data_IF_538985543408
#
_entry.id   IF_538985543408
#
_cell.length_a   1.000
_cell.length_b   1.000
_cell.length_c   1.000
_cell.angle_alpha   90.00
_cell.angle_beta   90.00
_cell.angle_gamma   90.00
#
_symmetry.space_group_name_H-M   'P 1'
#
loop_
_entity.id
_entity.type
_entity.pdbx_description
1 polymer ?
#
# COMPACT_ATOMS: atom_id res chain seq x y z
N UNK A 1 2.08 -19.84 -18.94
CA UNK A 1 1.47 -18.84 -18.62
C UNK A 1 3.02 -18.35 -18.54
N UNK A 2 3.33 -17.04 -18.26
CA UNK A 2 4.01 -16.41 -17.68
C UNK A 2 3.75 -16.16 -16.03
N UNK A 3 4.18 -16.51 -15.21
CA UNK A 3 4.22 -16.14 -14.15
C UNK A 3 3.44 -14.63 -13.79
N UNK A 4 3.09 -13.68 -13.04
CA UNK A 4 1.91 -12.42 -12.83
C UNK A 4 3.69 -11.60 -12.43
N UNK A 5 4.23 -12.03 -11.65
CA UNK A 5 5.44 -11.44 -11.03
C UNK A 5 6.30 -11.28 -12.33
N UNK A 6 6.38 -12.02 -12.99
CA UNK A 6 7.17 -11.63 -14.78
C UNK A 6 6.70 -10.46 -15.39
N UNK A 7 5.37 -10.75 -15.76
CA UNK A 7 5.07 -9.88 -16.71
C UNK A 7 5.22 -8.77 -16.06
N UNK A 8 5.29 -7.99 -14.92
CA UNK A 8 5.45 -6.46 -14.50
C UNK A 8 7.15 -6.35 -14.24
N UNK A 9 8.04 -7.16 -14.87
CA UNK A 9 9.02 -7.25 -14.39
C UNK A 9 9.91 -6.98 -12.79
N UNK A 10 8.70 -7.13 -12.04
CA UNK A 10 9.37 -6.70 -10.84
C UNK A 10 10.65 -7.23 -10.44
N UNK A 11 11.27 -6.53 -9.91
CA UNK A 11 12.98 -6.88 -9.30
C UNK A 11 12.70 -7.79 -8.27
N UNK A 12 14.40 -7.82 -8.14
CA UNK A 12 14.68 -8.52 -6.52
C UNK A 12 14.86 -8.07 -5.27
N UNK A 13 13.79 -8.35 -4.41
CA UNK A 13 13.83 -8.07 -2.77
C UNK A 13 15.61 -7.47 -2.31
N UNK A 14 16.80 -8.05 -3.04
CA UNK A 14 18.18 -7.50 -2.90
C UNK A 14 18.10 -5.90 -3.12
N UNK A 15 16.90 -5.37 -3.94
CA UNK A 15 17.08 -4.12 -4.06
C UNK A 15 17.53 -2.96 -2.88
N UNK A 16 16.34 -3.17 -1.42
CA UNK A 16 15.80 -2.84 -1.09
C UNK A 16 16.74 -3.33 0.48
N UNK A 17 17.12 -2.13 1.48
CA UNK A 17 17.93 -2.31 2.53
C UNK A 17 17.20 -2.14 3.61
N UNK A 18 16.58 -2.52 4.54
CA UNK A 18 16.48 -3.86 4.91
C UNK A 18 16.00 -4.51 3.44
N UNK A 19 16.88 -5.43 3.45
CA UNK A 19 15.96 -6.97 2.09
C UNK A 19 14.27 -7.10 2.54
N UNK A 20 13.52 -6.21 2.55
CA UNK A 20 11.97 -6.19 3.16
C UNK A 20 11.06 -6.65 1.67
N UNK A 21 10.94 -6.95 0.99
CA UNK A 21 10.19 -6.81 -0.76
C UNK A 21 8.35 -5.76 -0.13
N UNK A 22 8.68 -4.85 -0.67
CA UNK A 22 7.34 -4.22 -1.17
C UNK A 22 5.71 -4.46 -1.70
N UNK A 23 5.25 -4.85 -0.78
CA UNK A 23 3.54 -5.26 -1.31
C UNK A 23 2.54 -4.20 -1.98
N UNK A 24 3.20 -3.12 -2.47
CA UNK A 24 2.39 -2.13 -3.36
C UNK A 24 3.07 -1.94 -4.21
N UNK A 25 2.69 -1.65 -6.03
CA UNK A 25 3.96 -1.39 -6.79
C UNK A 25 3.37 -0.34 -7.95
N UNK A 26 3.77 0.80 -8.24
CA UNK A 26 2.86 1.62 -8.49
C UNK A 26 3.82 1.97 -9.95
N UNK A 27 3.11 2.03 -11.05
CA UNK A 27 3.50 2.20 -12.45
C UNK A 27 2.98 3.43 -12.89
N UNK A 28 3.48 4.32 -12.92
CA UNK A 28 2.77 5.93 -14.03
C UNK A 28 3.52 6.13 -14.71
N UNK A 29 2.38 5.83 -16.40
CA UNK A 29 2.82 5.95 -17.66
C UNK A 29 3.54 7.28 -17.64
N UNK A 30 4.68 7.37 -18.71
CA UNK A 30 5.59 8.38 -19.19
C UNK A 30 4.62 9.92 -19.34
N UNK A 31 3.42 9.44 -19.98
CA UNK A 31 2.69 10.69 -20.40
C UNK A 31 2.12 11.51 -19.20
N UNK A 32 1.96 10.88 -18.12
CA UNK A 32 1.27 11.39 -16.95
C UNK A 32 2.43 12.32 -15.59
N UNK A 33 3.66 11.54 -16.16
CA UNK A 33 4.90 11.82 -15.66
C UNK A 33 5.90 11.78 -16.33
N UNK A 34 6.78 12.81 -16.61
CA UNK A 34 8.28 12.85 -17.08
C UNK A 34 9.72 12.34 -16.35
N UNK A 35 9.64 11.67 -15.07
CA UNK A 35 10.55 11.64 -14.18
C UNK A 35 9.74 10.81 -13.10
N UNK A 36 10.33 10.17 -12.52
CA UNK A 36 10.18 9.20 -11.18
C UNK A 36 9.82 9.81 -9.95
N UNK A 37 10.22 11.13 -10.09
CA UNK A 37 9.96 12.12 -8.71
C UNK A 37 8.31 12.54 -9.17
N UNK A 38 7.89 12.64 -10.53
CA UNK A 38 6.87 13.13 -11.31
C UNK A 38 5.95 12.08 -10.58
N UNK A 39 6.08 10.75 -11.05
CA UNK A 39 5.24 10.25 -11.01
C UNK A 39 5.31 9.74 -9.33
N UNK A 40 5.75 9.88 -8.56
CA UNK A 40 5.67 9.53 -7.13
C UNK A 40 5.17 10.90 -6.38
N UNK A 41 5.14 11.98 -6.72
CA UNK A 41 4.61 13.31 -6.69
C UNK A 41 3.34 13.27 -6.70
N UNK A 42 2.75 12.68 -8.26
CA UNK A 42 1.46 12.87 -8.94
C UNK A 42 0.31 11.82 -7.76
N UNK A 43 1.23 10.23 -7.85
CA UNK A 43 0.29 9.67 -6.79
C UNK A 43 0.27 9.87 -5.09
N UNK A 44 1.15 9.93 -4.81
CA UNK A 44 1.33 10.70 -3.69
C UNK A 44 0.94 11.99 -3.06
N UNK A 45 0.56 13.09 -4.34
CA UNK A 45 -0.30 14.08 -4.19
C UNK A 45 -2.14 13.86 -4.22
N UNK A 46 -2.13 12.95 -5.03
CA UNK A 46 -3.63 12.16 -5.26
C UNK A 46 -3.68 11.18 -3.83
N UNK A 47 -2.88 10.56 -2.91
CA UNK A 47 -3.49 9.97 -2.11
C UNK A 47 -3.83 10.84 -1.14
N UNK A 48 -3.45 12.10 -0.73
CA UNK A 48 -3.47 13.15 0.15
C UNK A 48 -4.59 13.73 0.20
N UNK A 49 -4.87 14.44 -1.03
CA UNK A 49 -6.05 14.69 -1.64
C UNK A 49 -7.53 13.99 -1.85
N UNK A 50 -7.14 13.00 -2.07
CA UNK A 50 -8.25 11.97 -2.44
C UNK A 50 -8.96 10.97 -1.47
N UNK A 51 -7.58 10.41 -1.09
CA UNK A 51 -7.44 9.30 0.15
C UNK A 51 -7.73 9.84 1.57
N UNK A 52 -6.45 11.17 1.82
CA UNK A 52 -6.84 11.69 2.97
C UNK A 52 -4.87 11.39 3.97
N UNK A 53 -4.22 10.09 3.06
CA UNK A 53 -3.05 9.76 3.39
C UNK A 53 -2.11 10.71 3.10
N UNK A 54 -1.40 10.97 4.56
CA UNK A 54 -0.72 12.52 4.85
C UNK A 54 0.61 11.89 5.81
N UNK A 55 1.79 12.77 5.33
CA UNK A 55 2.94 12.61 5.88
C UNK A 55 3.11 13.32 7.65
N UNK A 56 2.37 13.27 8.56
CA UNK A 56 1.82 13.95 9.46
C UNK A 56 2.89 13.22 11.23
N UNK A 57 3.67 12.42 10.57
CA UNK A 57 4.52 12.25 11.63
C UNK A 57 5.16 12.78 12.79
N UNK A 58 5.57 14.14 12.20
CA UNK A 58 5.50 15.08 12.98
C UNK A 58 7.19 15.29 13.39
N UNK A 59 8.11 14.23 12.41
CA UNK A 59 9.42 14.09 12.74
C UNK A 59 10.36 13.39 11.89
N UNK A 60 11.55 13.55 11.42
CA UNK A 60 12.08 12.72 10.50
C UNK A 60 12.42 11.42 11.24
N UNK A 61 11.54 10.31 10.79
CA UNK A 61 11.74 8.95 11.08
C UNK A 61 11.23 7.57 10.26
N UNK A 62 12.45 8.17 8.88
CA UNK A 62 12.25 6.67 8.10
C UNK A 62 12.77 5.68 8.54
N UNK A 63 11.73 4.64 9.02
CA UNK A 63 11.58 3.62 9.20
C UNK A 63 12.26 2.31 8.58
N UNK A 64 13.17 1.20 8.33
CA UNK A 64 13.73 0.48 7.53
C UNK A 64 14.08 1.31 6.08
N UNK A 65 14.79 2.41 6.41
CA UNK A 65 15.44 2.98 5.02
C UNK A 65 14.48 3.68 4.14
N UNK A 66 13.07 3.45 4.50
CA UNK A 66 12.38 4.35 3.39
C UNK A 66 12.36 5.73 2.68
N UNK A 67 12.00 6.12 2.12
CA UNK A 67 12.52 7.27 1.01
C UNK A 67 11.69 8.49 1.48
N UNK A 68 10.19 8.10 2.09
CA UNK A 68 9.36 8.65 3.31
C UNK A 68 8.20 7.80 2.99
N UNK A 69 7.18 8.51 3.96
CA UNK A 69 6.70 7.58 4.87
C UNK A 69 4.64 8.89 4.62
N UNK A 70 3.68 7.88 4.68
CA UNK A 70 2.07 8.72 5.02
C UNK A 70 1.59 7.87 6.05
N UNK A 71 0.56 8.21 6.20
CA UNK A 71 -0.62 7.25 6.89
C UNK A 71 -1.98 8.41 7.08
N UNK A 72 -2.91 7.26 6.71
CA UNK A 72 -3.54 7.42 7.68
C UNK A 72 -4.89 7.44 9.01
N UNK A 73 -4.61 7.83 9.68
CA UNK A 73 -5.46 7.52 11.32
C UNK A 73 -6.30 7.80 11.82
N UNK A 74 -6.49 6.94 12.82
CA UNK A 74 -7.75 7.14 13.82
C UNK A 74 -8.68 6.48 12.71
N UNK A 75 -8.90 5.51 12.35
CA UNK A 75 -9.65 4.41 11.71
C UNK A 75 -10.36 3.67 12.54
N UNK A 76 -11.26 3.00 12.74
CA UNK A 76 -12.53 2.22 13.27
C UNK A 76 -12.22 2.10 14.64
N UNK A 77 -12.50 2.90 15.65
CA UNK A 77 -12.14 3.52 16.69
C UNK A 77 -12.82 2.13 17.37
N UNK A 78 -11.98 1.06 18.24
CA UNK A 78 -12.81 0.21 19.30
C UNK A 78 -12.71 0.56 20.72
N UNK A 79 -14.20 0.58 21.01
CA UNK A 79 -14.51 0.53 22.44
C UNK A 79 -15.09 -0.74 23.10
N UNK A 80 -14.86 -1.18 23.23
CA UNK A 80 -15.13 -3.13 23.17
C UNK A 80 -14.10 -3.62 24.56
N UNK A 81 -15.09 -3.69 25.49
CA UNK A 81 -14.83 -4.35 26.59
C UNK A 81 -15.01 -3.32 27.65
N UNK A 82 -14.86 -4.29 28.82
CA UNK A 82 -14.99 -3.30 29.92
C UNK A 82 -13.79 -2.42 30.87
N UNK A 83 -12.37 -2.49 30.01
CA UNK A 83 -11.55 -2.17 30.63
C UNK A 83 -10.64 -0.48 29.33
N UNK A 84 -11.55 0.70 29.49
CA UNK A 84 -11.22 1.69 28.45
C UNK A 84 -10.09 1.88 28.46
N UNK A 85 -9.06 1.30 29.01
CA UNK A 85 -7.05 1.17 28.69
C UNK A 85 -6.87 0.61 27.49
N UNK A 86 -8.21 -0.35 27.28
CA UNK A 86 -7.94 -0.84 25.72
C UNK A 86 -8.67 -0.63 24.37
N UNK A 87 -9.18 0.72 24.81
CA UNK A 87 -9.65 1.16 23.60
C UNK A 87 -8.88 2.15 22.74
N UNK A 88 -8.67 1.57 21.57
CA UNK A 88 -7.88 2.42 20.55
C UNK A 88 -8.26 2.26 19.48
N UNK A 89 -7.67 2.90 18.80
CA UNK A 89 -8.06 2.95 16.87
C UNK A 89 -7.11 2.10 15.95
N UNK A 90 -6.72 2.35 14.95
CA UNK A 90 -6.39 1.56 13.95
C UNK A 90 -5.70 3.08 12.93
N UNK A 91 -4.25 2.40 11.83
CA UNK A 91 -4.14 3.47 11.25
C UNK A 91 -3.57 2.62 9.82
N UNK A 92 -3.75 3.31 8.88
CA UNK A 92 -3.51 2.47 7.43
C UNK A 92 -1.70 3.67 7.21
N UNK A 93 -0.44 2.57 7.38
CA UNK A 93 0.61 3.06 7.44
C UNK A 93 1.36 2.44 5.84
N UNK A 94 2.14 3.96 4.73
CA UNK A 94 2.80 3.64 3.56
C UNK A 94 3.66 4.18 3.75
N UNK A 95 5.01 2.92 3.46
CA UNK A 95 6.71 3.52 3.38
C UNK A 95 6.50 3.62 2.22
N UNK A 96 7.46 4.41 1.47
CA UNK A 96 7.24 4.26 -0.15
C UNK A 96 9.23 4.16 0.06
N UNK A 97 9.25 3.49 -1.22
CA UNK A 97 10.96 2.76 -1.82
C UNK A 97 10.77 3.68 -3.46
N UNK A 98 11.86 4.67 -3.85
CA UNK A 98 11.99 4.92 -5.32
C UNK A 98 13.43 4.85 -5.37
N UNK A 99 14.22 5.76 -4.06
CA UNK A 99 15.83 6.11 -4.39
C UNK A 99 16.51 4.46 -5.00
N UNK A 100 16.33 3.85 -4.09
CA UNK A 100 17.56 2.44 -4.54
C UNK A 100 16.67 1.90 -5.70
N UNK A 101 15.54 1.97 -6.30
CA UNK A 101 15.08 1.61 -8.00
C UNK A 101 15.70 2.81 -8.43
N UNK A 102 16.05 4.07 -8.16
CA UNK A 102 17.24 5.34 -9.40
C UNK A 102 18.18 4.51 -9.29
N UNK A 103 18.73 4.03 -8.16
CA UNK A 103 20.26 3.97 -7.99
C UNK A 103 20.72 2.71 -8.62
N UNK A 104 19.60 1.51 -8.88
CA UNK A 104 19.73 0.55 -9.22
C UNK A 104 19.45 0.52 -11.33
N UNK A 105 18.98 1.54 -11.53
CA UNK A 105 18.39 1.99 -12.61
C UNK A 105 16.96 0.68 -12.84
N UNK A 106 16.06 0.51 -12.12
CA UNK A 106 15.05 -0.40 -12.05
C UNK A 106 13.82 0.44 -12.16
N UNK A 107 14.14 2.24 -12.13
CA UNK A 107 13.13 3.44 -11.79
C UNK A 107 12.04 2.97 -12.99
N UNK A 108 12.52 2.68 -14.29
CA UNK A 108 11.96 2.62 -15.16
C UNK A 108 11.33 1.10 -15.42
N UNK A 109 10.46 1.14 -16.84
CA UNK A 109 10.34 -0.16 -16.96
C UNK A 109 9.47 -0.03 -18.51
N UNK A 110 9.67 -1.02 -18.81
CA UNK A 110 8.78 -1.17 -20.62
C UNK A 110 7.82 -2.27 -20.35
N UNK A 111 6.87 -2.41 -20.23
CA UNK A 111 5.46 -3.29 -20.24
C UNK A 111 4.81 -3.98 -21.62
N UNK A 112 4.37 -5.09 -22.08
CA UNK A 112 3.43 -5.19 -23.26
C UNK A 112 2.14 -4.55 -22.69
N UNK A 113 1.59 -3.60 -23.45
CA UNK A 113 0.26 -3.02 -23.20
C UNK A 113 -1.11 -4.28 -24.17
N UNK A 114 -2.23 -3.57 -23.82
CA UNK A 114 -2.91 -4.72 -24.14
C UNK A 114 -3.15 -4.97 -25.45
N UNK A 115 -2.90 -4.14 -25.90
CA UNK A 115 -3.30 -4.38 -27.73
C UNK A 115 -1.76 -4.59 -28.48
N UNK A 116 -0.46 -5.28 -27.28
CA UNK A 116 0.41 -5.96 -27.97
C UNK A 116 1.47 -4.38 -28.39
N UNK A 117 1.48 -3.13 -27.80
CA UNK A 117 1.89 -2.17 -27.92
C UNK A 117 3.10 -2.36 -26.92
N UNK A 118 3.86 -1.66 -26.72
CA UNK A 118 5.19 -1.61 -25.77
C UNK A 118 4.90 -0.30 -25.08
N UNK A 119 4.47 -0.31 -23.83
CA UNK A 119 4.12 1.19 -22.38
C UNK A 119 5.45 1.57 -21.93
N UNK A 120 5.73 2.43 -21.34
CA UNK A 120 6.50 3.23 -20.48
C UNK A 120 6.17 4.05 -19.37
N UNK A 121 6.82 2.93 -18.41
CA UNK A 121 6.45 3.16 -17.14
C UNK A 121 7.45 4.00 -15.91
N UNK A 122 7.11 5.28 -15.70
CA UNK A 122 8.21 5.13 -14.30
C UNK A 122 7.74 4.15 -13.13
N UNK A 123 8.40 3.62 -11.99
CA UNK A 123 7.53 2.61 -11.32
C UNK A 123 8.29 3.15 -10.12
N UNK A 124 7.49 2.95 -8.71
CA UNK A 124 7.86 2.77 -7.76
C UNK A 124 7.46 2.07 -6.74
N UNK A 125 7.56 1.50 -5.13
CA UNK A 125 7.41 0.58 -4.19
C UNK A 125 6.58 1.44 -2.99
N UNK A 126 5.79 0.38 -2.31
CA UNK A 126 5.45 0.72 -1.03
C UNK A 126 4.79 -0.25 -0.01
N UNK A 127 5.57 -0.21 0.81
CA UNK A 127 5.10 -1.37 1.59
C UNK A 127 3.89 -0.51 2.86
N UNK A 128 2.91 -0.69 2.67
CA UNK A 128 1.90 -0.52 3.33
C UNK A 128 0.77 -1.50 4.13
N UNK A 129 0.64 -1.02 5.13
CA UNK A 129 0.11 -1.96 6.92
C UNK A 129 -1.21 -1.29 7.87
N UNK A 130 -2.31 -2.40 7.52
CA UNK A 130 -3.02 -1.83 8.47
C UNK A 130 -3.08 -2.49 10.14
N UNK A 131 -2.93 -1.39 11.12
CA UNK A 131 -2.65 -2.16 12.43
C UNK A 131 -2.90 -0.72 13.26
N UNK A 132 -2.63 -1.07 14.64
CA UNK A 132 -3.17 -0.38 15.71
C UNK A 132 -2.21 0.51 16.18
N UNK A 133 -3.17 2.35 15.98
CA UNK A 133 -2.20 3.08 15.95
C UNK A 133 -0.84 3.61 16.89
N UNK A 134 0.03 3.57 16.61
CA UNK A 134 1.50 3.50 16.91
C UNK A 134 1.25 4.35 18.45
N UNK A 135 0.67 5.26 18.38
CA UNK A 135 0.69 6.30 19.55
C UNK A 135 -0.70 6.03 20.48
N UNK A 136 -1.15 4.37 20.96
CA UNK A 136 -1.85 3.81 22.02
C UNK A 136 -1.02 3.46 22.64
N UNK A 137 -1.52 3.71 24.11
CA UNK A 137 -0.07 3.87 25.09
C UNK A 137 0.09 2.17 25.96
N UNK A 138 -0.83 1.29 25.47
CA UNK A 138 -0.76 0.03 25.73
C UNK A 138 0.35 -0.84 24.09
N UNK A 139 -0.01 -0.42 23.32
CA UNK A 139 -0.01 -1.11 21.77
C UNK A 139 0.20 -2.61 22.09
N UNK A 140 -0.84 -3.29 22.84
CA UNK A 140 -1.18 -4.56 23.22
C UNK A 140 -2.44 -5.37 22.02
N UNK A 141 -1.75 -6.02 20.95
CA UNK A 141 -2.70 -6.79 20.33
C UNK A 141 -3.88 -7.39 21.03
N UNK A 142 -4.78 -6.55 20.75
CA UNK A 142 -6.18 -7.19 22.02
C UNK A 142 -7.00 -8.08 21.18
N UNK A 143 -6.79 -9.34 21.25
CA UNK A 143 -8.05 -10.76 20.43
C UNK A 143 -9.03 -10.27 20.29
N UNK A 144 -9.97 -9.56 21.38
CA UNK A 144 -11.83 -9.29 21.03
C UNK A 144 -11.65 -7.93 20.03
N UNK A 145 -10.51 -7.50 19.54
CA UNK A 145 -11.18 -6.09 18.65
C UNK A 145 -11.12 -7.28 17.11
N UNK A 146 -12.00 -7.10 16.82
CA UNK A 146 -12.40 -7.75 15.27
C UNK A 146 -11.26 -7.01 13.88
N UNK A 147 -10.86 -5.57 14.41
CA UNK A 147 -9.68 -4.96 13.40
C UNK A 147 -8.56 -5.41 13.28
N UNK A 148 -8.15 -5.28 14.71
CA UNK A 148 -6.87 -6.01 14.76
C UNK A 148 -6.59 -7.20 14.41
N UNK A 149 -7.15 -8.20 13.23
CA UNK A 149 -6.96 -9.22 13.09
C UNK A 149 -6.25 -10.20 13.95
N UNK A 150 -6.78 -10.64 14.74
CA UNK A 150 -6.39 -11.63 15.54
C UNK A 150 -8.17 -12.75 16.03
N UNK A 151 -8.62 -11.99 15.48
CA UNK A 151 -10.29 -12.57 15.09
C UNK A 151 -10.68 -12.95 13.82
N UNK A 152 -11.80 -13.57 13.68
CA UNK A 152 -12.33 -14.26 12.46
C UNK A 152 -11.50 -14.82 11.95
N UNK A 153 -11.17 -14.44 10.09
CA UNK A 153 -10.73 -15.08 8.62
C UNK A 153 -9.42 -15.11 9.02
N UNK A 154 -8.14 -14.62 10.12
CA UNK A 154 -7.33 -14.66 9.95
C UNK A 154 -6.80 -15.48 11.44
N UNK A 155 -7.71 -15.83 12.16
CA UNK A 155 -7.13 -16.87 13.47
C UNK A 155 -6.32 -17.86 13.09
N UNK A 156 -5.37 -17.60 13.31
CA UNK A 156 -4.46 -18.68 13.49
C UNK A 156 -3.30 -18.55 12.48
N UNK A 157 -3.04 -17.33 11.73
CA UNK A 157 -2.04 -16.79 11.20
C UNK A 157 -0.43 -16.71 11.46
N UNK A 158 0.09 -17.13 10.89
CA UNK A 158 1.52 -17.52 11.90
C UNK A 158 2.43 -16.70 11.56
N UNK A 159 2.00 -15.29 11.46
CA UNK A 159 2.41 -13.80 11.50
C UNK A 159 1.63 -13.04 11.06
N UNK A 160 1.30 -11.78 12.32
CA UNK A 160 0.22 -10.74 11.83
C UNK A 160 0.60 -10.05 10.62
N UNK A 161 1.65 -9.70 10.90
CA UNK A 161 2.62 -8.08 9.54
C UNK A 161 2.08 -8.56 8.34
N UNK A 162 3.14 -9.79 7.84
CA UNK A 162 2.67 -10.23 6.28
C UNK A 162 1.10 -11.15 6.41
N UNK A 163 0.79 -11.58 7.24
CA UNK A 163 -0.60 -12.72 7.23
C UNK A 163 -1.89 -11.91 7.01
N UNK A 164 -1.63 -10.41 7.96
CA UNK A 164 -2.86 -9.71 8.24
C UNK A 164 -2.70 -8.25 7.95
N UNK A 165 -2.19 -7.86 8.34
CA UNK A 165 -2.03 -6.21 8.47
C UNK A 165 -1.28 -5.48 7.09
N UNK A 166 -0.60 -6.45 6.42
CA UNK A 166 -0.77 -6.25 4.92
C UNK A 166 -1.62 -6.57 4.03
N UNK A 167 -2.33 -7.86 3.58
CA UNK A 167 -3.26 -7.96 3.36
C UNK A 167 -4.22 -6.63 3.43
N UNK A 168 -4.84 -6.74 4.44
CA UNK A 168 -5.73 -5.28 5.01
C UNK A 168 -5.19 -3.94 4.47
N UNK A 169 -4.15 -3.78 4.82
CA UNK A 169 -3.29 -2.15 4.56
C UNK A 169 -4.03 -2.26 2.88
N UNK A 170 -3.35 -3.34 1.97
CA UNK A 170 -3.28 -3.05 0.49
C UNK A 170 -4.84 -2.73 0.42
N UNK A 171 -6.20 -3.74 1.07
CA UNK A 171 -7.27 -3.95 0.50
C UNK A 171 -7.75 -2.43 0.97
N UNK A 172 -7.40 -1.68 1.81
CA UNK A 172 -7.77 -0.65 2.31
C UNK A 172 -6.92 0.42 1.76
N UNK A 173 -5.88 0.46 1.42
CA UNK A 173 -5.47 1.56 0.24
C UNK A 173 -5.96 1.30 -1.25
N UNK A 174 -6.05 0.62 -1.97
CA UNK A 174 -6.79 0.14 -3.45
C UNK A 174 -8.47 0.20 -3.46
N UNK A 175 -9.11 0.23 -2.07
CA UNK A 175 -10.63 0.21 -2.26
C UNK A 175 -11.12 1.15 -1.46
N UNK A 176 -10.26 1.33 0.31
CA UNK A 176 -11.20 2.12 1.02
C UNK A 176 -12.09 1.01 2.31
N UNK A 177 -11.48 0.19 1.66
CA UNK A 177 -12.42 -1.13 2.36
C UNK A 177 -11.68 -1.85 3.39
N UNK A 178 -12.04 -2.53 4.74
CA UNK A 178 -11.78 -3.63 5.51
C UNK A 178 -12.68 -4.59 5.54
N UNK A 179 -12.14 -6.05 5.06
CA UNK A 179 -13.23 -7.01 5.02
C UNK A 179 -14.29 -6.87 3.99
N UNK A 180 -14.40 -6.00 3.04
CA UNK A 180 -15.13 -5.39 1.98
C UNK A 180 -15.91 -4.49 2.91
N UNK A 181 -16.06 -4.22 3.46
CA UNK A 181 -16.58 -2.67 4.78
C UNK A 181 -15.92 -1.61 4.78
N UNK A 182 -16.69 -0.61 3.96
CA UNK A 182 -16.34 0.64 4.03
C UNK A 182 -15.54 1.15 5.28
N UNK A 183 -14.50 1.76 4.71
CA UNK A 183 -13.97 2.44 6.21
C UNK A 183 -14.55 4.00 6.47
N UNK A 184 -14.80 4.82 7.15
CA UNK A 184 -14.87 5.76 7.45
C UNK A 184 -13.50 6.68 8.08
N UNK A 185 -13.18 8.19 7.45
CA UNK A 185 -12.24 8.60 8.40
C UNK A 185 -12.86 9.60 9.71
N UNK A 186 -11.80 9.78 10.26
CA UNK A 186 -12.85 10.49 11.97
C UNK A 186 -13.47 11.87 11.37
N UNK A 187 -13.48 12.24 10.54
CA UNK A 187 -14.59 13.09 10.15
C UNK A 187 -16.01 12.70 9.32
N UNK A 188 -15.79 11.71 9.58
CA UNK A 188 -17.41 10.89 9.13
C UNK A 188 -17.09 11.04 7.64
N UNK A 189 -16.33 11.30 6.81
CA UNK A 189 -15.88 11.05 4.88
C UNK A 189 -15.72 9.58 4.87
N UNK A 190 -15.97 8.94 3.78
CA UNK A 190 -15.69 7.56 3.52
C UNK A 190 -13.93 7.86 2.97
N UNK A 191 -13.50 6.77 3.26
CA UNK A 191 -11.92 6.52 2.68
C UNK A 191 -11.79 6.10 1.40
N UNK A 192 -11.31 6.82 0.65
CA UNK A 192 -11.32 6.93 -0.76
C UNK A 192 -10.12 5.57 -0.93
N UNK A 193 -10.30 4.80 -2.31
CA UNK A 193 -9.01 3.91 -2.42
C UNK A 193 -8.57 4.16 -4.11
N UNK A 194 -7.36 3.80 -4.13
CA UNK A 194 -6.89 3.63 -5.76
C UNK A 194 -7.88 3.48 -6.69
N UNK A 195 -8.94 2.55 -6.61
CA UNK A 195 -9.43 2.69 -7.49
C UNK A 195 -9.99 3.87 -8.72
N UNK A 196 -10.65 4.20 -7.42
CA UNK A 196 -11.09 5.54 -7.70
C UNK A 196 -10.29 6.68 -8.96
N UNK A 197 -9.18 6.32 -9.13
CA UNK A 197 -8.60 7.22 -10.24
C UNK A 197 -9.11 6.47 -11.24
N UNK A 198 -9.93 5.53 -11.49
CA UNK A 198 -10.81 5.32 -13.00
C UNK A 198 -11.69 6.16 -13.12
N UNK A 199 -11.94 7.15 -12.71
CA UNK A 199 -12.83 8.02 -12.75
C UNK A 199 -12.13 9.06 -14.07
N UNK A 200 -11.14 9.26 -13.68
CA UNK A 200 -10.29 9.95 -14.63
C UNK A 200 -8.80 9.53 -15.59
N UNK A 201 -8.20 8.79 -15.02
CA UNK A 201 -7.54 7.54 -15.45
C UNK A 201 -7.48 6.42 -16.50
N UNK A 202 -6.88 5.51 -16.98
CA UNK A 202 -7.43 4.52 -17.02
C UNK A 202 -6.30 3.75 -16.37
N UNK A 203 -6.94 3.03 -15.30
CA UNK A 203 -6.54 2.29 -13.96
C UNK A 203 -6.51 1.03 -14.58
N UNK A 204 -5.12 0.06 -14.06
CA UNK A 204 -5.49 -1.46 -13.84
C UNK A 204 -5.15 -1.71 -12.60
N UNK A 205 -5.50 -2.76 -11.57
CA UNK A 205 -4.86 -3.02 -10.52
C UNK A 205 -5.18 -4.53 -10.72
N UNK A 206 -3.75 -5.37 -10.12
CA UNK A 206 -3.56 -6.85 -10.38
C UNK A 206 -3.28 -6.82 -9.04
N UNK A 207 -4.05 -8.06 -7.95
CA UNK A 207 -3.82 -8.37 -7.12
C UNK A 207 -3.37 -9.97 -7.42
N UNK A 208 -1.66 -9.71 -6.75
CA UNK A 208 -0.95 -11.22 -6.77
C UNK A 208 -0.57 -12.18 -5.56
N UNK A 209 -0.91 -13.22 -5.76
CA UNK A 209 0.04 -14.16 -4.53
C UNK A 209 0.88 -14.41 -5.44
N UNK A 210 2.46 -13.81 -4.07
CA UNK A 210 3.79 -14.73 -4.58
C UNK A 210 4.05 -15.68 -4.67
N UNK A 211 5.23 -16.30 -5.68
CA UNK A 211 5.05 -17.54 -6.08
C UNK A 211 6.83 -17.17 -5.95
N UNK A 212 7.60 -16.48 -5.85
CA UNK A 212 9.11 -16.50 -6.28
C UNK A 212 9.47 -16.55 -4.47
N UNK A 213 10.28 -17.73 -3.88
CA UNK A 213 10.93 -17.41 -2.60
C UNK A 213 11.74 -16.07 -2.09
N UNK A 214 11.91 -15.02 -2.74
CA UNK A 214 12.26 -13.62 -2.51
C UNK A 214 11.28 -12.77 -1.62
N UNK A 215 10.08 -12.73 -2.70
CA UNK A 215 9.27 -12.14 -2.16
C UNK A 215 8.76 -12.35 -0.58
N UNK A 216 8.99 -12.17 0.50
CA UNK A 216 8.36 -12.64 1.77
C UNK A 216 7.24 -11.80 2.49
N UNK A 217 6.14 -11.50 1.54
CA UNK A 217 5.33 -11.02 1.60
C UNK A 217 3.95 -11.96 0.74
N UNK A 218 2.42 -11.96 1.43
CA UNK A 218 1.44 -13.13 1.36
C UNK A 218 0.73 -12.60 0.26
N UNK A 219 0.47 -11.76 -0.19
CA UNK A 219 -0.05 -10.67 -0.80
C UNK A 219 0.67 -9.35 -1.39
N UNK A 220 0.34 -8.68 -3.03
CA UNK A 220 1.05 -7.16 -3.47
C UNK A 220 -0.11 -7.34 -4.33
N UNK A 221 -0.34 -5.77 -4.47
CA UNK A 221 -0.79 -5.34 -5.58
C UNK A 221 -0.14 -4.74 -6.81
N UNK A 222 0.14 -4.88 -7.97
CA UNK A 222 0.65 -3.83 -8.50
C UNK A 222 -0.52 -2.73 -9.59
N UNK A 223 0.01 -1.34 -9.57
CA UNK A 223 -1.62 -0.28 -10.10
C UNK A 223 -0.90 0.25 -11.43
N UNK A 224 -1.58 -0.14 -12.35
CA UNK A 224 -1.16 0.73 -13.39
C UNK A 224 -1.28 2.00 -13.75
N UNK A 225 -1.28 2.88 -13.97
CA UNK A 225 -1.93 4.17 -14.32
C UNK A 225 -1.48 4.83 -15.48
N UNK A 226 -2.36 5.01 -16.55
CA UNK A 226 -2.11 5.84 -17.82
C UNK A 226 -3.33 7.25 -17.98
N UNK A 227 -2.84 7.75 -19.23
CA UNK A 227 -4.14 8.71 -19.68
C UNK A 227 -5.45 7.98 -20.05
N UNK A 228 -6.34 8.92 -19.53
CA UNK A 228 -7.53 8.42 -19.86
C UNK A 228 -7.80 8.74 -21.68
N UNK A 229 -7.88 6.84 -22.24
CA UNK A 229 -8.22 7.04 -23.66
C UNK A 229 -6.65 8.03 -24.80
N UNK A 230 -6.38 7.12 -25.50
CA UNK A 230 -5.88 7.57 -26.73
C UNK A 230 -6.66 8.23 -27.55
#
# INVERSE_FOLDING_TARGET
>A
MSEPATQFELPSRSVFEPPSYPNVWFYVHDRLAASQDAAVSFMTGWLREQCGITDDFGHWKPPEASDSQARLGGLQPWQGGTDPTLHHAHDLHIRYYYVALRQTGKHHVTLRGAEGGSERYHRFAGSVHYEVADEHPAHPYIDDCPYCGRAGSYAGADGLFAGVHEPLGLELLLYGTIRGEAVARPDGRPVGGVQLMKETHALHIERIRPARPDMNIVDLAVVLIGPRGS
#
